data_IF_545008809326
#
_entry.id   IF_545008809326
#
_cell.length_a   1.000
_cell.length_b   1.000
_cell.length_c   1.000
_cell.angle_alpha   90.00
_cell.angle_beta   90.00
_cell.angle_gamma   90.00
#
_symmetry.space_group_name_H-M   'P 1'
#
loop_
_entity.id
_entity.type
_entity.pdbx_description
1 polymer ?
2 non-polymer ?
3 non-polymer ?
4 non-polymer ?
5 water ?
#
# COMPACT_ATOMS: atom_id res chain seq x y z
N UNK A 5 -25.17 -9.04 3.72
CA UNK A 5 -24.47 -8.46 4.85
C UNK A 5 -23.25 -9.29 5.25
N UNK A 6 -22.13 -8.61 5.49
CA UNK A 6 -20.89 -9.27 5.86
C UNK A 6 -20.89 -9.62 7.33
N UNK A 7 -20.03 -10.57 7.72
CA UNK A 7 -20.01 -11.07 9.08
C UNK A 7 -18.59 -10.98 9.66
N UNK A 8 -18.44 -10.32 10.80
CA UNK A 8 -17.13 -10.24 11.47
C UNK A 8 -16.67 -11.64 11.81
N UNK A 9 -15.43 -11.94 11.47
CA UNK A 9 -14.87 -13.26 11.67
C UNK A 9 -14.93 -14.11 10.43
N UNK A 10 -15.61 -13.61 9.40
CA UNK A 10 -15.74 -14.35 8.15
C UNK A 10 -15.02 -13.61 7.01
N UNK A 11 -15.68 -12.62 6.42
CA UNK A 11 -15.08 -11.90 5.31
C UNK A 11 -14.00 -10.92 5.80
N UNK A 12 -14.11 -10.50 7.05
CA UNK A 12 -13.15 -9.57 7.66
C UNK A 12 -13.02 -9.92 9.11
N UNK A 13 -11.96 -9.43 9.75
CA UNK A 13 -11.88 -9.48 11.20
C UNK A 13 -11.70 -8.07 11.79
N UNK A 14 -12.14 -7.93 13.03
CA UNK A 14 -11.91 -6.71 13.77
C UNK A 14 -10.67 -6.89 14.59
N UNK A 15 -9.73 -5.96 14.47
CA UNK A 15 -8.57 -5.94 15.33
C UNK A 15 -8.95 -5.59 16.78
N UNK A 16 -8.59 -6.46 17.71
CA UNK A 16 -8.93 -6.28 19.12
C UNK A 16 -8.19 -5.09 19.69
N UNK A 17 -7.05 -4.77 19.06
CA UNK A 17 -6.30 -3.54 19.36
C UNK A 17 -6.25 -2.64 18.12
N UNK A 18 -7.26 -1.75 17.99
CA UNK A 18 -7.23 -0.85 16.84
C UNK A 18 -5.95 -0.03 16.75
N UNK A 19 -5.57 0.36 15.54
CA UNK A 19 -4.31 1.04 15.26
C UNK A 19 -4.63 2.47 14.83
N UNK A 20 -3.83 3.45 15.30
CA UNK A 20 -4.12 4.82 14.90
C UNK A 20 -4.01 4.99 13.39
N UNK A 21 -4.73 5.97 12.85
CA UNK A 21 -4.73 6.21 11.41
C UNK A 21 -3.74 7.33 11.02
N UNK A 22 -3.33 7.33 9.76
CA UNK A 22 -2.30 8.23 9.32
C UNK A 22 -2.84 9.65 9.19
N UNK A 23 -4.14 9.80 8.95
CA UNK A 23 -4.76 11.10 8.85
C UNK A 23 -6.03 11.17 9.66
N UNK A 24 -5.88 11.48 10.95
CA UNK A 24 -7.04 11.62 11.85
C UNK A 24 -8.13 12.51 11.25
N UNK A 25 -9.37 12.03 11.36
CA UNK A 25 -10.50 12.77 10.84
C UNK A 25 -10.98 12.22 9.51
N UNK A 26 -10.13 11.45 8.83
CA UNK A 26 -10.59 10.76 7.64
C UNK A 26 -10.65 9.27 7.87
N UNK A 27 -11.55 8.61 7.14
CA UNK A 27 -11.67 7.17 7.21
C UNK A 27 -10.55 6.61 6.35
N UNK A 28 -9.65 5.87 6.99
CA UNK A 28 -8.46 5.39 6.31
C UNK A 28 -8.76 4.07 5.61
N UNK A 29 -8.24 3.94 4.40
CA UNK A 29 -8.23 2.67 3.70
C UNK A 29 -6.78 2.38 3.28
N UNK A 30 -6.19 1.33 3.85
CA UNK A 30 -4.82 0.96 3.54
C UNK A 30 -4.81 -0.33 2.71
N UNK A 31 -4.02 -0.31 1.65
CA UNK A 31 -3.64 -1.53 0.95
C UNK A 31 -2.18 -1.82 1.20
N UNK A 32 -1.92 -2.96 1.85
CA UNK A 32 -0.57 -3.43 2.10
C UNK A 32 -0.22 -4.21 0.87
N UNK A 33 0.96 -3.96 0.33
CA UNK A 33 1.34 -4.54 -0.95
C UNK A 33 2.83 -4.68 -1.04
N UNK A 34 3.27 -5.37 -2.08
CA UNK A 34 4.67 -5.42 -2.49
C UNK A 34 4.67 -5.32 -4.02
N UNK A 35 5.52 -4.46 -4.56
CA UNK A 35 5.56 -4.25 -5.99
C UNK A 35 5.80 -5.54 -6.75
N UNK A 36 6.52 -6.48 -6.14
CA UNK A 36 6.88 -7.71 -6.81
C UNK A 36 5.91 -8.87 -6.69
N UNK A 37 4.78 -8.58 -6.07
CA UNK A 37 3.77 -9.57 -5.72
C UNK A 37 2.80 -9.74 -6.89
N UNK A 38 2.78 -10.91 -7.51
CA UNK A 38 1.87 -11.04 -8.67
C UNK A 38 0.39 -10.80 -8.36
N UNK A 39 -0.12 -11.28 -7.23
CA UNK A 39 -1.50 -11.04 -6.85
C UNK A 39 -1.74 -9.55 -6.66
N UNK A 40 -0.72 -8.83 -6.22
CA UNK A 40 -0.83 -7.38 -6.04
C UNK A 40 -0.94 -6.71 -7.40
N UNK A 41 -0.10 -7.12 -8.33
CA UNK A 41 -0.14 -6.60 -9.69
C UNK A 41 -1.48 -6.89 -10.34
N UNK A 42 -1.97 -8.11 -10.13
CA UNK A 42 -3.25 -8.52 -10.71
C UNK A 42 -4.49 -7.77 -10.16
N UNK A 43 -4.41 -7.33 -8.91
CA UNK A 43 -5.49 -6.59 -8.26
C UNK A 43 -5.56 -5.13 -8.71
N UNK A 44 -4.46 -4.61 -9.23
CA UNK A 44 -4.36 -3.19 -9.57
C UNK A 44 -5.47 -2.65 -10.46
N UNK A 45 -5.84 -3.41 -11.52
CA UNK A 45 -6.92 -2.88 -12.36
C UNK A 45 -8.27 -2.79 -11.66
N UNK A 46 -8.39 -3.42 -10.50
CA UNK A 46 -9.64 -3.41 -9.76
C UNK A 46 -9.58 -2.27 -8.74
N UNK A 47 -8.49 -2.21 -7.98
CA UNK A 47 -8.41 -1.25 -6.90
C UNK A 47 -8.03 0.17 -7.33
N UNK A 48 -7.27 0.32 -8.41
CA UNK A 48 -6.90 1.68 -8.86
C UNK A 48 -8.11 2.60 -9.21
N UNK A 49 -9.00 2.16 -10.11
CA UNK A 49 -10.10 3.08 -10.43
C UNK A 49 -11.00 3.34 -9.24
N UNK A 50 -11.22 2.32 -8.43
CA UNK A 50 -12.03 2.45 -7.24
C UNK A 50 -11.41 3.49 -6.31
N UNK A 51 -10.10 3.42 -6.16
CA UNK A 51 -9.42 4.27 -5.18
C UNK A 51 -9.48 5.74 -5.58
N UNK A 52 -9.54 5.99 -6.87
CA UNK A 52 -9.57 7.35 -7.38
C UNK A 52 -10.96 7.96 -7.31
N UNK A 53 -11.97 7.15 -6.98
CA UNK A 53 -13.34 7.66 -6.91
C UNK A 53 -13.87 7.77 -5.48
N UNK A 54 -12.98 7.63 -4.50
CA UNK A 54 -13.40 7.69 -3.12
C UNK A 54 -13.79 9.11 -2.69
N UNK A 55 -14.72 9.22 -1.74
CA UNK A 55 -15.21 10.56 -1.35
C UNK A 55 -14.24 11.34 -0.47
N UNK A 56 -14.61 12.57 -0.14
CA UNK A 56 -13.71 13.53 0.47
C UNK A 56 -13.30 13.17 1.90
N UNK A 57 -14.05 12.29 2.54
CA UNK A 57 -13.79 11.99 3.95
C UNK A 57 -13.02 10.69 4.10
N UNK A 58 -12.52 10.18 2.96
CA UNK A 58 -11.76 8.93 2.93
C UNK A 58 -10.31 9.22 2.56
N UNK A 59 -9.37 8.51 3.19
CA UNK A 59 -7.97 8.66 2.87
C UNK A 59 -7.41 7.29 2.49
N UNK A 60 -7.22 7.06 1.18
CA UNK A 60 -6.62 5.83 0.69
C UNK A 60 -5.11 5.94 0.71
N UNK A 61 -4.45 4.89 1.17
CA UNK A 61 -3.01 4.91 1.23
C UNK A 61 -2.49 3.54 0.93
N UNK A 62 -1.41 3.50 0.17
CA UNK A 62 -0.69 2.24 -0.02
C UNK A 62 0.43 2.16 1.00
N UNK A 63 0.65 0.97 1.55
CA UNK A 63 1.69 0.75 2.56
C UNK A 63 2.46 -0.48 2.15
N UNK A 64 3.77 -0.32 1.93
CA UNK A 64 4.55 -1.46 1.47
C UNK A 64 4.77 -2.40 2.64
N UNK A 65 4.67 -3.70 2.39
CA UNK A 65 4.90 -4.68 3.44
C UNK A 65 6.40 -4.95 3.48
N UNK A 66 7.04 -4.60 4.60
CA UNK A 66 8.47 -4.74 4.73
C UNK A 66 8.79 -6.07 5.41
N UNK A 67 8.71 -7.15 4.64
CA UNK A 67 8.79 -8.51 5.19
C UNK A 67 10.16 -9.13 4.95
N UNK A 68 11.14 -8.27 4.64
CA UNK A 68 12.52 -8.68 4.50
C UNK A 68 13.04 -8.72 3.07
N UNK A 69 14.36 -8.69 2.95
CA UNK A 69 15.00 -8.82 1.65
C UNK A 69 14.46 -7.87 0.60
N UNK A 70 14.13 -8.41 -0.57
CA UNK A 70 13.69 -7.61 -1.69
C UNK A 70 12.39 -6.85 -1.40
N UNK A 71 11.56 -7.35 -0.49
CA UNK A 71 10.34 -6.62 -0.11
C UNK A 71 10.73 -5.31 0.56
N UNK A 72 11.79 -5.33 1.37
CA UNK A 72 12.21 -4.10 2.06
C UNK A 72 12.79 -3.11 1.06
N UNK A 73 13.60 -3.63 0.15
CA UNK A 73 14.19 -2.80 -0.89
C UNK A 73 13.15 -2.14 -1.79
N UNK A 74 12.15 -2.91 -2.21
CA UNK A 74 11.11 -2.35 -3.04
C UNK A 74 10.20 -1.44 -2.24
N UNK A 75 10.03 -1.73 -0.95
CA UNK A 75 9.26 -0.84 -0.08
C UNK A 75 9.96 0.49 0.14
N UNK A 76 11.28 0.46 0.26
CA UNK A 76 12.09 1.65 0.42
C UNK A 76 12.01 2.52 -0.85
N UNK A 77 11.98 1.88 -2.01
CA UNK A 77 11.75 2.59 -3.28
C UNK A 77 10.37 3.26 -3.26
N UNK A 78 9.32 2.53 -2.91
CA UNK A 78 8.01 3.12 -2.77
C UNK A 78 8.05 4.35 -1.87
N UNK A 79 8.58 4.20 -0.67
CA UNK A 79 8.57 5.32 0.27
C UNK A 79 9.39 6.51 -0.23
N UNK A 80 10.46 6.24 -0.97
CA UNK A 80 11.29 7.31 -1.56
C UNK A 80 10.51 8.08 -2.61
N UNK A 81 9.74 7.35 -3.41
CA UNK A 81 8.93 7.98 -4.45
C UNK A 81 7.84 8.83 -3.81
N UNK A 82 7.25 8.33 -2.73
CA UNK A 82 6.23 9.14 -2.03
C UNK A 82 6.83 10.45 -1.53
N UNK A 83 7.99 10.37 -0.91
CA UNK A 83 8.70 11.56 -0.42
C UNK A 83 8.98 12.59 -1.51
N UNK A 84 9.41 12.11 -2.67
CA UNK A 84 9.69 12.96 -3.81
C UNK A 84 8.43 13.49 -4.48
N UNK A 85 7.28 13.01 -4.04
CA UNK A 85 5.99 13.38 -4.59
C UNK A 85 5.67 12.82 -5.97
N UNK A 86 6.32 11.73 -6.37
CA UNK A 86 6.13 11.21 -7.72
C UNK A 86 5.57 9.78 -7.78
N UNK A 87 5.23 9.17 -6.66
CA UNK A 87 4.85 7.77 -6.72
C UNK A 87 3.63 7.56 -7.60
N UNK A 88 2.63 8.44 -7.46
CA UNK A 88 1.40 8.29 -8.21
C UNK A 88 1.67 8.24 -9.71
N UNK A 89 2.54 9.15 -10.17
CA UNK A 89 2.80 9.27 -11.59
C UNK A 89 3.63 8.12 -12.20
N UNK A 90 4.44 7.45 -11.40
CA UNK A 90 5.28 6.36 -11.90
C UNK A 90 4.84 4.99 -11.37
N UNK A 91 3.73 4.98 -10.65
CA UNK A 91 3.24 3.76 -9.95
C UNK A 91 3.04 2.62 -10.92
N UNK A 92 2.22 2.85 -11.93
CA UNK A 92 1.92 1.82 -12.92
C UNK A 92 3.20 1.35 -13.61
N UNK A 93 4.09 2.29 -13.92
CA UNK A 93 5.31 1.94 -14.66
C UNK A 93 6.24 1.06 -13.83
N UNK A 94 6.25 1.25 -12.51
CA UNK A 94 7.05 0.39 -11.66
C UNK A 94 6.48 -1.03 -11.67
N UNK A 95 5.16 -1.16 -11.53
CA UNK A 95 4.52 -2.46 -11.59
C UNK A 95 4.84 -3.10 -12.93
N UNK A 96 4.76 -2.30 -13.99
CA UNK A 96 4.97 -2.86 -15.31
C UNK A 96 6.41 -3.32 -15.52
N UNK A 97 7.37 -2.57 -14.99
CA UNK A 97 8.78 -2.89 -15.18
C UNK A 97 9.11 -4.23 -14.56
N UNK A 98 8.58 -4.43 -13.35
CA UNK A 98 8.84 -5.63 -12.57
C UNK A 98 8.14 -6.87 -13.14
N UNK A 99 6.89 -6.72 -13.57
CA UNK A 99 6.08 -7.87 -13.98
C UNK A 99 6.05 -8.14 -15.48
N UNK A 100 6.36 -7.13 -16.29
CA UNK A 100 6.31 -7.27 -17.74
C UNK A 100 7.69 -7.13 -18.38
N UNK A 101 8.51 -6.22 -17.87
CA UNK A 101 9.78 -5.89 -18.53
C UNK A 101 10.99 -6.63 -17.96
N UNK A 102 10.74 -7.54 -17.02
CA UNK A 102 11.81 -8.33 -16.41
C UNK A 102 12.82 -7.48 -15.63
N UNK A 103 12.42 -6.31 -15.15
CA UNK A 103 13.35 -5.49 -14.38
C UNK A 103 13.30 -5.87 -12.90
N UNK A 104 14.46 -6.11 -12.30
CA UNK A 104 14.49 -6.54 -10.91
C UNK A 104 14.39 -5.34 -9.95
N UNK A 105 14.96 -4.21 -10.35
CA UNK A 105 14.94 -2.98 -9.51
C UNK A 105 15.36 -3.33 -8.08
N UNK A 106 16.48 -4.03 -7.96
CA UNK A 106 16.88 -4.65 -6.69
C UNK A 106 17.96 -3.91 -5.90
N UNK A 107 18.49 -2.84 -6.49
CA UNK A 107 19.46 -1.96 -5.83
C UNK A 107 19.06 -0.53 -6.16
N UNK A 108 19.44 0.44 -5.30
CA UNK A 108 19.09 1.83 -5.61
C UNK A 108 19.67 2.35 -6.94
N UNK A 109 20.85 1.91 -7.31
CA UNK A 109 21.40 2.31 -8.59
C UNK A 109 20.51 1.82 -9.74
N UNK A 110 20.08 0.58 -9.65
CA UNK A 110 19.20 0.03 -10.66
C UNK A 110 17.85 0.77 -10.69
N UNK A 111 17.30 1.03 -9.52
CA UNK A 111 16.03 1.77 -9.43
C UNK A 111 16.19 3.15 -10.05
N UNK A 112 17.26 3.84 -9.71
CA UNK A 112 17.44 5.22 -10.16
C UNK A 112 17.58 5.30 -11.69
N UNK A 113 18.34 4.37 -12.27
CA UNK A 113 18.52 4.31 -13.71
C UNK A 113 17.20 4.03 -14.43
N UNK A 114 16.38 3.14 -13.87
CA UNK A 114 15.04 2.90 -14.42
C UNK A 114 14.18 4.14 -14.30
N UNK A 115 14.14 4.72 -13.11
CA UNK A 115 13.22 5.83 -12.84
C UNK A 115 13.62 7.10 -13.58
N UNK A 116 14.91 7.25 -13.89
CA UNK A 116 15.35 8.37 -14.71
C UNK A 116 14.57 8.44 -16.02
N UNK A 117 14.29 7.29 -16.61
CA UNK A 117 13.57 7.23 -17.86
C UNK A 117 12.12 7.62 -17.68
N UNK A 118 11.67 7.74 -16.45
CA UNK A 118 10.30 8.15 -16.17
C UNK A 118 10.25 9.57 -15.60
N UNK A 119 11.37 10.28 -15.68
CA UNK A 119 11.44 11.69 -15.29
C UNK A 119 12.03 11.95 -13.90
N UNK A 120 12.34 10.89 -13.15
CA UNK A 120 12.79 11.03 -11.78
C UNK A 120 14.29 11.37 -11.67
N UNK A 121 14.54 12.52 -11.04
CA UNK A 121 15.90 12.99 -10.70
C UNK A 121 16.68 11.93 -9.95
N UNK A 122 17.77 11.45 -10.54
CA UNK A 122 18.50 10.33 -9.97
C UNK A 122 19.29 10.73 -8.72
N UNK A 123 19.93 11.89 -8.72
CA UNK A 123 20.66 12.35 -7.53
C UNK A 123 19.70 12.53 -6.35
N UNK A 124 18.55 13.14 -6.61
CA UNK A 124 17.54 13.31 -5.57
C UNK A 124 16.94 11.98 -5.14
N UNK A 125 16.72 11.07 -6.10
CA UNK A 125 16.26 9.74 -5.72
C UNK A 125 17.24 9.07 -4.77
N UNK A 126 18.52 9.10 -5.11
CA UNK A 126 19.54 8.40 -4.33
C UNK A 126 19.71 9.02 -2.94
N UNK A 127 19.76 10.34 -2.88
CA UNK A 127 19.86 11.07 -1.63
C UNK A 127 18.67 10.80 -0.71
N UNK A 128 17.46 10.78 -1.29
CA UNK A 128 16.22 10.52 -0.53
C UNK A 128 16.20 9.06 -0.07
N UNK A 129 16.54 8.15 -0.97
CA UNK A 129 16.54 6.73 -0.64
C UNK A 129 17.41 6.43 0.58
N UNK A 130 18.58 7.09 0.66
CA UNK A 130 19.52 6.86 1.78
C UNK A 130 19.35 7.85 2.93
N UNK A 131 18.31 8.67 2.89
CA UNK A 131 18.09 9.69 3.92
C UNK A 131 17.61 9.14 5.26
N UNK A 132 17.88 9.90 6.33
CA UNK A 132 17.41 9.51 7.65
C UNK A 132 15.89 9.56 7.70
N UNK A 133 15.29 10.45 6.94
CA UNK A 133 13.85 10.56 6.97
C UNK A 133 13.23 9.26 6.46
N UNK A 134 13.85 8.67 5.43
CA UNK A 134 13.34 7.40 4.88
C UNK A 134 13.52 6.24 5.88
N UNK A 135 14.61 6.26 6.66
CA UNK A 135 14.80 5.26 7.70
C UNK A 135 13.62 5.26 8.66
N UNK A 136 13.14 6.45 9.01
CA UNK A 136 12.04 6.55 9.95
C UNK A 136 10.73 6.09 9.35
N UNK A 137 10.52 6.39 8.07
CA UNK A 137 9.30 5.98 7.40
C UNK A 137 9.28 4.46 7.25
N UNK A 138 10.45 3.89 7.03
CA UNK A 138 10.60 2.44 6.92
C UNK A 138 10.18 1.79 8.24
N UNK A 139 10.70 2.29 9.37
CA UNK A 139 10.36 1.70 10.65
C UNK A 139 8.88 1.89 10.96
N UNK A 140 8.34 3.05 10.57
CA UNK A 140 6.93 3.33 10.79
C UNK A 140 6.08 2.29 10.05
N UNK A 141 6.46 2.00 8.81
CA UNK A 141 5.68 1.09 7.98
C UNK A 141 5.81 -0.34 8.52
N UNK A 142 6.99 -0.68 9.00
CA UNK A 142 7.21 -2.00 9.59
C UNK A 142 6.31 -2.20 10.81
N UNK A 143 6.30 -1.22 11.69
CA UNK A 143 5.54 -1.29 12.94
C UNK A 143 4.06 -1.33 12.64
N UNK A 144 3.62 -0.60 11.59
CA UNK A 144 2.20 -0.66 11.22
C UNK A 144 1.77 -2.06 10.77
N UNK A 145 2.56 -2.68 9.91
CA UNK A 145 2.22 -4.01 9.45
C UNK A 145 2.21 -4.99 10.62
N UNK A 146 3.15 -4.87 11.55
CA UNK A 146 3.16 -5.66 12.77
C UNK A 146 1.89 -5.44 13.62
N UNK A 147 1.49 -4.18 13.77
CA UNK A 147 0.30 -3.87 14.55
C UNK A 147 -1.00 -4.33 13.90
N UNK A 148 -1.02 -4.37 12.56
CA UNK A 148 -2.19 -4.87 11.84
C UNK A 148 -2.21 -6.43 11.83
N UNK A 149 -1.10 -7.01 12.27
CA UNK A 149 -0.91 -8.47 12.25
C UNK A 149 -1.12 -9.02 10.85
N UNK A 150 -0.54 -8.35 9.88
CA UNK A 150 -0.63 -8.76 8.49
C UNK A 150 0.52 -9.71 8.17
N UNK A 151 0.22 -10.80 7.48
CA UNK A 151 1.24 -11.80 7.17
C UNK A 151 1.27 -12.14 5.69
N UNK A 152 0.57 -11.34 4.89
CA UNK A 152 0.67 -11.48 3.45
C UNK A 152 0.05 -10.34 2.69
N UNK A 153 0.23 -10.33 1.38
CA UNK A 153 -0.32 -9.26 0.54
C UNK A 153 -1.03 -9.84 -0.69
N UNK A 154 -1.94 -9.06 -1.30
CA UNK A 154 -2.46 -7.76 -0.83
C UNK A 154 -3.45 -7.93 0.31
N UNK A 155 -3.41 -6.98 1.26
CA UNK A 155 -4.28 -7.04 2.40
C UNK A 155 -4.78 -5.63 2.66
N UNK A 156 -6.07 -5.54 2.98
CA UNK A 156 -6.72 -4.26 3.23
C UNK A 156 -6.96 -4.06 4.72
N UNK A 157 -6.83 -2.80 5.18
CA UNK A 157 -7.18 -2.47 6.52
C UNK A 157 -7.96 -1.19 6.45
N UNK A 158 -9.17 -1.22 7.00
CA UNK A 158 -9.98 0.00 7.08
C UNK A 158 -10.02 0.58 8.48
N UNK A 159 -9.75 1.89 8.53
CA UNK A 159 -9.77 2.73 9.70
C UNK A 159 -9.03 2.17 10.90
N UNK A 160 -7.97 1.44 10.61
CA UNK A 160 -7.12 0.87 11.65
C UNK A 160 -7.80 -0.23 12.43
N UNK A 161 -8.92 -0.74 11.91
CA UNK A 161 -9.81 -1.58 12.71
C UNK A 161 -10.25 -2.89 12.09
N UNK A 162 -10.25 -2.98 10.76
CA UNK A 162 -10.85 -4.12 10.07
C UNK A 162 -9.86 -4.61 9.05
N UNK A 163 -9.49 -5.89 9.13
CA UNK A 163 -8.54 -6.46 8.21
C UNK A 163 -9.24 -7.49 7.35
N UNK A 164 -8.96 -7.43 6.05
CA UNK A 164 -9.51 -8.40 5.11
C UNK A 164 -8.59 -8.53 3.88
N UNK A 165 -8.81 -9.55 3.07
CA UNK A 165 -8.01 -9.74 1.87
C UNK A 165 -8.91 -10.35 0.79
N UNK A 166 -8.36 -10.63 -0.37
CA UNK A 166 -9.17 -11.10 -1.48
C UNK A 166 -9.79 -12.44 -1.15
N UNK A 167 -9.03 -13.32 -0.51
CA UNK A 167 -9.57 -14.62 -0.17
C UNK A 167 -10.69 -14.53 0.84
N UNK A 168 -10.53 -13.71 1.87
CA UNK A 168 -11.55 -13.63 2.92
C UNK A 168 -12.81 -12.97 2.37
N UNK A 169 -12.64 -11.97 1.53
CA UNK A 169 -13.75 -11.22 0.99
C UNK A 169 -14.45 -12.04 -0.06
N UNK A 170 -13.71 -12.92 -0.73
CA UNK A 170 -14.32 -13.82 -1.67
C UNK A 170 -14.09 -13.45 -3.11
N UNK A 171 -13.11 -12.59 -3.33
CA UNK A 171 -12.74 -12.18 -4.68
C UNK A 171 -12.42 -10.69 -4.76
N UNK A 172 -11.89 -10.25 -5.90
CA UNK A 172 -11.44 -8.85 -5.99
C UNK A 172 -12.59 -7.83 -5.94
N UNK A 173 -13.67 -8.11 -6.66
CA UNK A 173 -14.86 -7.22 -6.59
C UNK A 173 -15.42 -7.15 -5.18
N UNK A 174 -15.51 -8.33 -4.57
CA UNK A 174 -16.01 -8.46 -3.21
C UNK A 174 -15.12 -7.69 -2.25
N UNK A 175 -13.83 -7.64 -2.53
CA UNK A 175 -12.91 -6.93 -1.64
C UNK A 175 -13.27 -5.45 -1.56
N UNK A 176 -13.54 -4.86 -2.71
CA UNK A 176 -13.93 -3.44 -2.76
C UNK A 176 -15.30 -3.21 -2.17
N UNK A 177 -16.22 -4.14 -2.39
CA UNK A 177 -17.57 -3.97 -1.85
C UNK A 177 -17.53 -4.02 -0.33
N UNK A 178 -16.69 -4.89 0.19
CA UNK A 178 -16.50 -5.02 1.63
C UNK A 178 -15.89 -3.74 2.17
N UNK A 179 -14.93 -3.19 1.43
CA UNK A 179 -14.26 -1.96 1.89
C UNK A 179 -15.31 -0.87 1.98
N UNK A 180 -16.16 -0.81 0.96
CA UNK A 180 -17.21 0.18 0.94
C UNK A 180 -18.12 0.05 2.17
N UNK A 181 -18.53 -1.18 2.45
CA UNK A 181 -19.37 -1.48 3.59
C UNK A 181 -18.71 -0.99 4.85
N UNK A 182 -17.42 -1.27 4.99
CA UNK A 182 -16.72 -0.90 6.23
C UNK A 182 -16.50 0.61 6.32
N UNK A 183 -16.30 1.25 5.18
CA UNK A 183 -16.23 2.71 5.14
C UNK A 183 -17.54 3.27 5.64
N UNK A 184 -18.66 2.75 5.16
CA UNK A 184 -19.96 3.25 5.65
C UNK A 184 -20.15 3.02 7.14
N UNK A 185 -19.71 1.88 7.64
CA UNK A 185 -19.82 1.58 9.06
C UNK A 185 -19.13 2.68 9.87
N UNK A 186 -17.96 3.10 9.40
CA UNK A 186 -17.19 4.09 10.12
C UNK A 186 -17.77 5.48 9.97
N UNK A 187 -18.36 5.75 8.82
CA UNK A 187 -18.94 7.08 8.56
C UNK A 187 -20.13 7.31 9.48
N UNK A 188 -20.84 6.22 9.79
CA UNK A 188 -22.06 6.27 10.61
C UNK A 188 -21.75 6.32 12.10
N UNK A 189 -20.52 5.95 12.46
CA UNK A 189 -20.18 5.77 13.86
C UNK A 189 -20.10 7.12 14.56
N UNK A 190 -20.40 7.12 15.84
CA UNK A 190 -20.27 8.29 16.66
C UNK A 190 -18.80 8.71 16.73
N UNK A 191 -18.55 10.02 16.70
CA UNK A 191 -17.20 10.56 16.84
C UNK A 191 -16.78 10.66 18.29
X LIG B 1 -1.13 -14.08 3.42
X LIG B 1 -0.78 -15.09 2.54
X LIG B 1 -1.16 -14.71 1.13
X LIG B 1 -2.59 -14.49 1.06
X LIG B 1 -2.94 -13.45 2.00
X LIG B 1 -2.49 -13.86 3.38
X LIG B 1 -3.01 -14.16 -0.30
X LIG B 1 -4.50 -14.31 -0.42
X LIG B 1 -4.99 -14.24 -2.14
X LIG B 1 -4.44 -15.38 -2.89
X LIG B 1 -4.60 -12.97 -2.74
X LIG B 1 -6.45 -14.26 -2.25
X LIG B 1 0.18 -15.24 2.58
X LIG B 1 -1.24 -15.91 2.79
X LIG B 1 -0.68 -13.90 0.87
X LIG B 1 -0.92 -15.43 0.52
X LIG B 1 -3.01 -15.26 1.32
X LIG B 1 -3.90 -13.32 2.00
X LIG B 1 -2.49 -12.62 1.75
X LIG B 1 -2.95 -14.69 3.64
X LIG B 1 -2.71 -13.16 4.02
X LIG B 1 -2.57 -14.76 -0.93
X LIG B 1 -2.75 -13.23 -0.51
X LIG B 1 -4.93 -13.59 0.06
X LIG B 1 -4.77 -15.16 -0.05
X LIG C 1 -0.83 -17.57 -8.93
X LIG C 1 -0.68 -17.56 -7.56
X LIG C 1 -1.07 -16.19 -9.47
X LIG C 1 -0.01 -15.37 -9.12
X LIG C 1 -1.60 -18.13 -9.16
X LIG C 1 -0.04 -17.94 -9.35
X LIG C 1 -0.84 -18.36 -7.23
X LIG C 1 -1.14 -16.23 -10.43
X LIG C 1 -1.89 -15.84 -9.10
X LIG C 1 0.48 -15.76 -8.50
X LIG D 1 -18.16 6.05 0.85
X LIG D 1 -17.89 4.90 0.07
X LIG D 1 -18.65 3.66 0.68
X LIG D 1 -19.95 3.42 0.08
X LIG D 1 -20.77 2.46 0.63
X LIG D 1 -21.38 1.44 -0.28
X LIG D 1 -21.57 0.19 0.45
X LIG D 1 -22.54 0.02 1.51
X LIG D 1 -23.29 -1.30 1.30
X LIG D 1 -22.61 -2.42 1.82
X LIG D 1 -22.98 -3.70 1.38
X LIG D 1 -23.79 -4.43 2.42
X LIG D 1 -24.65 -5.33 1.84
X LIG D 1 -19.04 6.24 0.80
X LIG D 1 -16.96 4.74 0.07
X LIG D 1 -18.17 5.03 -0.76
X LIG D 1 -18.77 3.81 1.67
X LIG D 1 -18.07 2.82 0.55
X LIG D 1 -21.47 2.90 1.10
X LIG D 1 -20.24 1.98 1.29
X LIG D 1 -20.82 1.29 -1.05
X LIG D 1 -22.19 1.75 -0.56
X LIG D 1 -22.06 0.00 2.39
X LIG D 1 -23.19 0.78 1.52
X LIG D 1 -24.23 -1.24 1.76
X LIG D 1 -23.42 -1.43 0.37
X LIG D 1 -22.13 -4.25 1.18
X LIG D 1 -23.54 -3.61 0.53
X LIG D 1 -23.15 -4.92 3.08
X LIG D 1 -24.29 -3.81 2.90
X LIG D 1 -24.16 -5.95 1.35
#
# INVERSE_FOLDING_TARGET
SNADDYTAGKEYVELSSPVPVSQPGKIEVVELFWYGCPHCYAFEPTIVPWSEKLPADVHFVRLPALFGGIWNVHGQMFLTLISMGVEHDVHNAVFEAIHKEHKKLATPEEMADFLAGKGVDKEKFLSTYNSFAIKGQMEKAKKLAMAYQVTGVPTMVVNGKYRFDIGSAGGPEETLKLADYLIEKERAAAKK
MES O1 C2 C3 N4 C5 C6 C7 C8 S O1S O2S O3S H21 H22 H31 H32 HN4 H51 H52 H61 H62 H71 H72 H81 H82
EDO C1 O1 C2 O2 H11 H12 HO1 H21 H22 HO2
PG4 O1 C1 C2 O2 C3 C4 O3 C5 C6 O4 C7 C8 O5 HO1 H11 H12 H21 H22 H31 H32 H41 H42 H51 H52 H61 H62 H71 H72 H81 H82 HO5
#
